data_IF_285108279451
#
_entry.id   IF_285108279451
#
_cell.length_a   1.000
_cell.length_b   1.000
_cell.length_c   1.000
_cell.angle_alpha   90.00
_cell.angle_beta   90.00
_cell.angle_gamma   90.00
#
_symmetry.space_group_name_H-M   'P 1'
#
loop_
_entity.id
_entity.type
_entity.pdbx_description
1 polymer ?
#
# COMPACT_ATOMS: atom_id res chain seq x y z
N UNK A 1 -3.98 8.46 18.33
CA UNK A 1 -3.99 7.69 16.78
C UNK A 1 -3.69 6.19 16.16
N UNK A 2 -4.84 5.59 15.83
CA UNK A 2 -5.08 4.19 15.93
C UNK A 2 -3.90 3.99 14.85
N UNK A 3 -2.76 3.20 14.36
CA UNK A 3 -1.49 2.76 13.61
C UNK A 3 -1.89 1.98 12.33
N UNK A 4 -3.35 2.79 11.57
CA UNK A 4 -3.78 2.00 10.58
C UNK A 4 -3.54 2.46 9.51
N UNK A 5 -3.09 3.93 9.32
CA UNK A 5 -2.90 4.55 8.16
C UNK A 5 -1.59 5.08 8.46
N UNK A 6 -0.97 4.88 6.81
CA UNK A 6 0.19 5.08 6.83
C UNK A 6 0.40 6.30 5.53
N UNK A 7 0.91 6.80 5.98
CA UNK A 7 1.65 8.42 4.28
C UNK A 7 2.85 8.31 4.50
N UNK A 8 3.87 7.96 3.18
CA UNK A 8 5.13 8.55 2.92
C UNK A 8 5.14 9.66 2.25
N UNK A 9 5.83 9.95 2.15
CA UNK A 9 6.28 11.94 2.23
C UNK A 9 7.80 11.44 1.31
N UNK A 10 8.59 12.61 0.46
CA UNK A 10 9.54 12.84 0.35
C UNK A 10 10.42 13.89 0.99
N UNK A 11 11.27 14.13 0.53
CA UNK A 11 12.36 14.96 1.48
C UNK A 11 11.88 16.58 1.68
N UNK A 12 11.16 16.51 0.92
CA UNK A 12 10.43 18.18 0.85
C UNK A 12 9.73 18.61 2.52
N UNK A 13 9.79 19.61 3.06
CA UNK A 13 9.57 20.11 3.99
C UNK A 13 7.66 19.72 4.20
N UNK A 14 7.24 19.92 5.45
CA UNK A 14 6.29 20.40 5.98
C UNK A 14 5.16 21.33 5.71
N UNK A 15 4.20 21.09 4.71
CA UNK A 15 3.08 23.10 4.44
C UNK A 15 2.79 23.37 5.90
N UNK A 16 3.07 23.12 6.83
CA UNK A 16 2.76 24.14 8.05
C UNK A 16 4.16 24.70 8.40
N UNK A 17 5.39 24.44 7.78
CA UNK A 17 6.28 25.54 8.44
C UNK A 17 5.92 27.04 6.77
N UNK A 18 4.96 26.77 6.18
CA UNK A 18 4.92 28.23 5.56
C UNK A 18 6.08 28.39 4.24
N UNK A 19 6.37 26.53 3.64
CA UNK A 19 7.49 27.02 2.49
C UNK A 19 7.79 27.34 1.30
N UNK A 20 7.73 27.48 0.58
CA UNK A 20 7.41 27.64 -0.74
C UNK A 20 6.80 26.19 -1.37
N UNK A 21 5.55 26.72 -2.70
CA UNK A 21 5.30 25.12 -2.60
C UNK A 21 5.95 24.40 -3.39
N UNK A 22 7.50 24.65 -3.95
CA UNK A 22 8.58 23.48 -4.75
C UNK A 22 8.74 22.96 -3.63
N UNK A 23 9.37 23.48 -2.81
CA UNK A 23 9.84 22.92 -1.95
C UNK A 23 8.97 22.46 -0.39
N UNK A 24 7.91 22.32 -0.91
CA UNK A 24 6.61 21.26 0.10
C UNK A 24 6.46 19.95 -0.10
N UNK A 25 6.71 19.06 0.52
CA UNK A 25 6.59 17.51 0.79
C UNK A 25 5.32 16.86 0.15
N UNK A 26 6.05 15.90 -1.22
CA UNK A 26 5.35 15.22 -1.71
C UNK A 26 4.31 13.98 -1.22
N UNK A 27 3.29 13.37 -1.04
CA UNK A 27 2.49 12.06 -0.87
C UNK A 27 3.13 11.45 -1.97
N UNK A 28 3.49 10.57 -1.67
CA UNK A 28 3.95 9.31 -2.32
C UNK A 28 3.65 7.94 -2.55
N UNK A 29 3.00 7.89 -1.33
CA UNK A 29 1.99 6.50 -1.21
C UNK A 29 1.10 6.35 0.28
N UNK A 30 -0.38 6.02 0.35
CA UNK A 30 -0.63 6.20 1.90
C UNK A 30 -1.00 3.98 1.76
N UNK A 31 -1.09 3.81 2.71
CA UNK A 31 -1.44 2.91 3.01
C UNK A 31 -2.50 2.35 4.12
N UNK A 32 -3.56 1.61 3.95
CA UNK A 32 -4.45 1.56 4.66
C UNK A 32 -5.01 0.23 5.42
N UNK A 33 -4.53 -0.12 6.63
CA UNK A 33 -4.53 -1.22 7.10
C UNK A 33 -6.61 -1.35 7.84
N UNK A 34 -6.66 -2.30 7.31
CA UNK A 34 -8.34 -2.19 7.70
C UNK A 34 -8.33 -3.13 9.62
N UNK A 35 -9.28 -2.34 10.64
CA UNK A 35 -9.51 -3.31 11.66
C UNK A 35 -10.23 -4.34 11.56
N UNK A 36 -10.08 -5.39 11.69
CA UNK A 36 -10.61 -6.63 12.07
C UNK A 36 -11.41 -6.12 12.80
N UNK A 37 -12.56 -5.80 13.01
CA UNK A 37 -13.68 -5.25 14.02
C UNK A 37 -14.33 -6.86 15.27
N UNK A 38 -14.25 -7.74 13.94
CA UNK A 38 -15.27 -8.78 14.77
C UNK A 38 -14.52 -10.32 14.97
N UNK A 39 -13.54 -10.45 15.23
CA UNK A 39 -12.56 -11.83 15.58
C UNK A 39 -12.45 -12.45 14.25
N UNK A 40 -12.30 -12.23 13.17
CA UNK A 40 -11.76 -12.77 11.49
C UNK A 40 -10.39 -12.79 11.84
N UNK A 41 -9.97 -14.47 11.73
CA UNK A 41 -8.87 -14.27 11.79
C UNK A 41 -8.40 -14.74 10.53
N UNK A 42 -7.65 -13.73 9.91
CA UNK A 42 -7.42 -13.92 8.64
C UNK A 42 -6.22 -12.35 8.54
N UNK A 43 -5.52 -12.44 6.97
CA UNK A 43 -4.60 -11.49 6.49
C UNK A 43 -5.16 -9.99 6.83
N UNK A 44 -5.16 -8.81 7.36
CA UNK A 44 -5.42 -7.28 7.51
C UNK A 44 -5.93 -7.33 5.96
N UNK A 45 -6.82 -6.87 5.67
CA UNK A 45 -6.59 -6.05 4.10
C UNK A 45 -5.90 -4.98 4.13
N UNK A 46 -5.02 -4.73 3.45
CA UNK A 46 -4.36 -3.77 3.26
C UNK A 46 -4.57 -2.81 1.55
N UNK A 47 -4.62 -1.63 1.90
CA UNK A 47 -4.84 -0.44 0.46
C UNK A 47 -4.14 -0.01 0.56
N UNK A 48 -2.99 0.14 -0.49
CA UNK A 48 -2.16 1.08 -0.94
C UNK A 48 -2.90 1.93 -2.35
N UNK A 49 -2.67 3.43 -2.06
CA UNK A 49 -3.13 4.82 -2.49
C UNK A 49 -1.70 4.90 -3.19
N UNK A 50 -1.11 5.05 -4.58
CA UNK A 50 0.12 5.65 -5.19
C UNK A 50 -0.56 7.02 -6.46
N UNK A 51 -0.01 8.06 -6.30
CA UNK A 51 -0.34 9.09 -7.60
C UNK A 51 -0.08 8.39 -9.07
N UNK A 52 -1.00 8.50 -9.20
CA UNK A 52 -0.92 7.60 -10.99
C UNK A 52 -0.05 8.35 -11.53
N UNK A 53 -0.20 7.50 -13.10
CA UNK A 53 0.99 8.46 -14.21
C UNK A 53 -0.01 8.94 -14.83
N UNK A 54 1.41 10.03 -15.81
CA UNK A 54 0.69 10.42 -16.97
C UNK A 54 1.33 9.54 -18.13
N UNK A 55 0.57 10.70 -19.25
CA UNK A 55 1.04 9.96 -20.33
C UNK A 55 2.07 9.33 -20.96
N UNK A 56 3.18 10.21 -20.24
CA UNK A 56 4.62 9.94 -20.51
C UNK A 56 5.51 9.08 -19.32
N UNK A 57 4.46 7.99 -18.95
CA UNK A 57 4.81 7.54 -17.55
C UNK A 57 5.62 8.08 -16.64
N UNK A 58 4.90 9.38 -16.10
CA UNK A 58 5.71 9.70 -14.97
C UNK A 58 4.82 10.11 -13.85
N UNK A 59 4.96 9.87 -12.54
CA UNK A 59 4.47 9.99 -11.78
C UNK A 59 3.54 11.20 -11.26
N UNK A 60 2.19 11.64 -11.49
CA UNK A 60 1.53 12.73 -10.92
C UNK A 60 1.75 13.05 -9.58
N UNK A 61 2.02 14.51 -9.41
CA UNK A 61 2.44 14.89 -8.29
C UNK A 61 1.56 15.46 -7.80
N UNK A 62 1.22 14.92 -6.38
CA UNK A 62 0.29 14.97 -5.45
C UNK A 62 1.47 15.44 -4.08
N UNK A 63 0.83 17.21 -4.00
CA UNK A 63 1.12 18.13 -2.68
C UNK A 63 0.17 18.21 -2.41
N UNK A 64 -0.34 17.90 -1.11
CA UNK A 64 -1.69 18.27 -0.35
C UNK A 64 -1.52 20.03 0.00
N UNK A 65 -2.19 20.67 0.18
CA UNK A 65 -2.10 22.10 0.54
C UNK A 65 -2.80 22.47 1.77
N UNK A 66 -4.26 21.21 2.17
CA UNK A 66 -4.94 21.26 3.13
C UNK A 66 -4.57 19.33 3.84
N UNK A 67 -5.14 18.94 4.43
CA UNK A 67 -5.75 17.81 4.87
C UNK A 67 -6.81 17.16 3.62
N UNK A 68 -7.48 17.35 3.31
CA UNK A 68 -8.48 17.19 2.38
C UNK A 68 -8.11 16.79 0.96
N UNK A 69 -7.17 17.07 0.49
CA UNK A 69 -6.04 16.68 -0.73
C UNK A 69 -4.96 15.80 -0.57
N UNK A 70 -4.95 15.22 0.55
CA UNK A 70 -4.25 13.90 0.94
C UNK A 70 -4.95 12.98 0.47
N UNK A 71 -3.81 11.69 0.20
CA UNK A 71 -4.23 10.46 -0.58
C UNK A 71 -5.32 9.83 0.14
N UNK A 72 -4.77 9.69 2.07
CA UNK A 72 -6.22 9.15 2.54
C UNK A 72 -7.66 9.72 2.69
N UNK A 73 -7.32 11.19 2.37
CA UNK A 73 -9.26 11.59 2.90
C UNK A 73 -8.95 11.81 1.10
N UNK A 74 -8.57 11.42 -0.13
CA UNK A 74 -9.46 11.65 -1.19
C UNK A 74 -9.81 10.08 -1.54
N UNK A 75 -9.29 9.12 -0.65
CA UNK A 75 -9.62 7.39 -1.08
C UNK A 75 -10.66 7.11 -0.08
N UNK A 76 -11.01 7.86 1.30
CA UNK A 76 -12.15 7.86 2.36
C UNK A 76 -13.20 8.28 1.04
N UNK A 77 -12.99 9.59 0.59
CA UNK A 77 -14.00 10.12 -0.18
C UNK A 77 -14.12 9.80 -1.62
N UNK A 78 -13.48 8.97 -2.27
CA UNK A 78 -13.76 8.42 -3.68
C UNK A 78 -12.93 9.18 -4.13
N UNK A 79 -12.76 10.13 -4.05
CA UNK A 79 -12.53 11.00 -5.05
C UNK A 79 -10.29 10.05 -5.76
N UNK A 80 -10.69 9.16 -6.30
CA UNK A 80 -9.79 8.40 -7.05
C UNK A 80 -8.91 9.03 -8.37
N UNK A 81 -9.48 10.25 -8.76
CA UNK A 81 -8.61 11.12 -9.83
C UNK A 81 -6.87 11.07 -9.54
N UNK A 82 -6.87 10.41 -10.82
CA UNK A 82 -5.04 10.86 -11.18
C UNK A 82 -4.36 9.62 -9.44
N UNK A 83 -5.18 9.07 -9.16
CA UNK A 83 -4.87 7.75 -8.16
C UNK A 83 -4.66 6.39 -8.65
N UNK A 84 -4.09 5.81 -8.28
CA UNK A 84 -3.87 4.62 -8.30
C UNK A 84 -4.33 3.84 -7.01
N UNK A 85 -5.40 2.30 -7.28
CA UNK A 85 -5.30 1.87 -5.75
C UNK A 85 -5.09 0.75 -6.17
N UNK A 86 -4.22 -0.06 -5.14
CA UNK A 86 -3.94 -1.56 -4.78
C UNK A 86 -4.12 -2.33 -3.66
N UNK A 87 -4.54 -3.66 -3.71
CA UNK A 87 -4.61 -4.54 -2.66
C UNK A 87 -3.48 -5.14 -2.64
N UNK A 88 -3.23 -5.61 -0.86
CA UNK A 88 -2.83 -7.12 -1.04
C UNK A 88 -3.58 -8.23 -1.43
N UNK A 89 -2.94 -9.62 -2.29
CA UNK A 89 -3.90 -10.44 -2.83
C UNK A 89 -4.13 -11.26 -1.52
N UNK A 90 -5.04 -11.47 -2.10
CA UNK A 90 -5.55 -12.71 -1.20
C UNK A 90 -5.07 -13.75 -1.18
N UNK A 91 -4.90 -14.40 0.15
CA UNK A 91 -3.91 -15.60 -0.08
C UNK A 91 -5.12 -16.96 -0.51
N UNK A 92 -4.85 -18.24 -1.10
CA UNK A 92 -5.65 -19.30 -2.05
C UNK A 92 -5.61 -20.40 -0.48
N UNK A 93 -6.30 -20.71 -0.35
CA UNK A 93 -6.36 -22.30 0.55
C UNK A 93 -5.33 -23.17 -0.25
N UNK A 94 -4.79 -24.03 0.85
CA UNK A 94 -4.02 -24.80 0.49
C UNK A 94 -4.47 -26.12 1.14
N UNK A 95 -4.84 -26.97 0.34
CA UNK A 95 -5.50 -28.35 1.40
C UNK A 95 -4.59 -29.50 1.65
N UNK A 96 -3.64 -29.43 1.13
CA UNK A 96 -2.30 -30.27 1.23
C UNK A 96 -1.79 -29.48 2.50
N UNK A 97 -1.50 -28.39 2.87
CA UNK A 97 -1.09 -27.79 3.77
C UNK A 97 -2.16 -27.19 5.04
N UNK A 98 -3.13 -27.56 4.95
CA UNK A 98 -4.31 -26.94 5.61
C UNK A 98 -4.14 -25.63 5.74
N UNK A 99 -3.87 -24.85 5.08
CA UNK A 99 -3.24 -23.15 5.00
C UNK A 99 -3.23 -22.34 4.15
N UNK A 100 -3.64 -20.78 4.48
CA UNK A 100 -3.52 -19.92 3.58
C UNK A 100 -2.16 -19.57 2.68
N UNK A 101 -2.03 -19.37 1.61
CA UNK A 101 -0.84 -19.65 1.03
C UNK A 101 -0.48 -18.65 -0.35
N UNK A 102 0.47 -17.46 -0.58
CA UNK A 102 0.50 -17.28 -1.67
C UNK A 102 1.74 -17.52 -2.35
N UNK A 103 1.77 -18.06 -3.98
CA UNK A 103 3.22 -18.38 -4.42
C UNK A 103 3.97 -16.95 -5.17
N UNK A 104 5.42 -17.31 -4.19
CA UNK A 104 5.98 -16.26 -4.25
C UNK A 104 7.30 -17.11 -5.53
N UNK A 105 7.20 -17.91 -6.03
CA UNK A 105 8.11 -18.63 -7.03
C UNK A 105 9.49 -18.99 -6.16
N UNK A 106 9.43 -19.37 -5.19
CA UNK A 106 10.39 -19.56 -4.22
C UNK A 106 11.58 -18.33 -3.33
N UNK A 107 11.22 -17.09 -3.67
CA UNK A 107 11.55 -16.06 -3.35
C UNK A 107 11.24 -15.52 -2.08
N UNK A 108 10.17 -16.14 -1.19
CA UNK A 108 9.96 -16.27 0.16
C UNK A 108 10.08 -17.88 0.65
N UNK A 109 10.58 -17.83 1.59
CA UNK A 109 11.07 -19.65 1.97
C UNK A 109 10.30 -19.14 3.80
N UNK A 110 9.98 -18.57 4.39
CA UNK A 110 9.92 -18.69 5.46
C UNK A 110 8.18 -18.12 5.54
N UNK A 111 7.49 -19.29 6.48
CA UNK A 111 6.18 -18.66 6.66
C UNK A 111 5.64 -17.76 7.53
N UNK A 112 5.23 -16.51 7.15
CA UNK A 112 4.48 -15.19 8.17
C UNK A 112 3.63 -14.65 8.05
N UNK A 113 2.53 -13.79 9.03
CA UNK A 113 2.25 -12.87 8.78
C UNK A 113 2.18 -12.06 7.77
N UNK A 114 3.80 -11.46 7.94
CA UNK A 114 4.19 -10.48 6.79
C UNK A 114 4.66 -10.11 5.89
N UNK A 115 3.87 -11.85 5.19
CA UNK A 115 4.04 -12.46 3.38
C UNK A 115 2.97 -12.03 3.24
N UNK A 116 3.37 -10.64 2.11
CA UNK A 116 2.02 -10.38 1.03
C UNK A 116 2.44 -9.96 -0.39
N UNK A 117 1.85 -9.90 -1.37
CA UNK A 117 1.80 -9.38 -2.83
C UNK A 117 0.88 -8.27 -2.48
N UNK A 118 1.25 -7.33 -3.62
CA UNK A 118 0.76 -6.16 -3.85
C UNK A 118 -0.30 -6.26 -5.45
N UNK A 119 -1.16 -6.50 -5.55
CA UNK A 119 -1.95 -6.35 -7.13
C UNK A 119 -3.00 -5.21 -6.77
N UNK A 120 -3.47 -4.89 -8.51
CA UNK A 120 -4.07 -3.99 -8.83
C UNK A 120 -5.79 -5.45 -9.16
N UNK A 121 -6.89 -4.49 -8.67
CA UNK A 121 -8.09 -5.87 -8.90
C UNK A 121 -8.25 -5.76 -10.24
N UNK A 122 -8.23 -5.12 -10.96
CA UNK A 122 -8.28 -5.43 -12.36
C UNK A 122 -7.28 -6.81 -13.35
N UNK A 123 -6.29 -6.92 -12.37
CA UNK A 123 -4.87 -7.68 -12.83
C UNK A 123 -4.24 -8.35 -11.70
N UNK A 124 -5.06 -9.33 -10.92
CA UNK A 124 -4.60 -10.49 -10.21
C UNK A 124 -3.08 -10.95 -9.83
N UNK A 125 -2.83 -11.12 -11.52
CA UNK A 125 -1.92 -11.90 -11.80
C UNK A 125 -0.84 -11.19 -12.09
N UNK A 126 -0.55 -9.71 -12.30
CA UNK A 126 0.83 -9.08 -11.92
C UNK A 126 0.31 -8.91 -10.79
N UNK A 127 1.70 -8.92 -10.25
CA UNK A 127 2.02 -8.41 -9.03
C UNK A 127 2.92 -7.57 -8.82
N UNK A 128 2.56 -6.41 -8.82
CA UNK A 128 3.38 -5.21 -8.55
C UNK A 128 4.34 -4.69 -7.59
N UNK A 129 4.39 -5.84 -6.22
CA UNK A 129 5.15 -5.72 -4.99
C UNK A 129 5.02 -6.94 -4.74
N UNK A 130 6.08 -7.77 -3.97
CA UNK A 130 5.78 -8.18 -3.06
C UNK A 130 6.73 -8.48 -1.88
N UNK A 131 6.75 -9.06 -0.69
CA UNK A 131 7.50 -9.35 0.64
C UNK A 131 7.52 -9.94 1.48
N UNK A 132 8.53 -10.81 1.92
CA UNK A 132 8.42 -11.71 2.85
C UNK A 132 9.45 -12.26 2.98
N UNK A 133 9.28 -12.78 3.98
CA UNK A 133 10.78 -13.47 4.85
C UNK A 133 11.59 -14.69 4.42
N UNK A 134 13.29 -14.56 4.24
CA UNK A 134 13.77 -15.65 4.04
C UNK A 134 14.34 -16.20 4.88
N UNK A 135 15.10 -15.29 5.87
CA UNK A 135 15.53 -16.53 7.32
C UNK A 135 15.27 -14.90 8.72
N UNK A 136 16.03 -15.64 9.27
CA UNK A 136 15.47 -14.89 10.60
C UNK A 136 16.51 -13.56 10.92
N UNK A 137 15.21 -12.31 10.69
CA UNK A 137 15.90 -10.69 10.63
C UNK A 137 15.97 -10.60 8.95
N UNK A 138 15.77 -11.26 8.10
CA UNK A 138 15.54 -11.15 6.35
C UNK A 138 14.83 -11.10 5.90
N UNK A 139 14.51 -10.47 4.97
CA UNK A 139 13.40 -10.13 3.91
C UNK A 139 13.69 -9.87 2.68
N UNK A 140 12.74 -10.50 1.18
CA UNK A 140 12.87 -10.72 0.15
C UNK A 140 11.82 -9.17 -0.34
#
# INVERSE_FOLDING_TARGET
MLGTYFTVFDQGSNPKKNVPIEQQRRELAAIAYETNILGFKGPRRMTIIIPGMSSDHHRVEVRPNDNSESLIERWKHNDMSNLLELHNKSPIWNEETQSYVLNFHGRVTQASVKNFQVVHDNDQEYVCMQFGRVSDGKFY
#
